data_IF_379672418276
#
_entry.id   IF_379672418276
#
_cell.length_a   1.000
_cell.length_b   1.000
_cell.length_c   1.000
_cell.angle_alpha   90.00
_cell.angle_beta   90.00
_cell.angle_gamma   90.00
#
_symmetry.space_group_name_H-M   'P 1'
#
loop_
_entity.id
_entity.type
_entity.pdbx_description
1 polymer ?
#
# COMPACT_ATOMS: atom_id res chain seq x y z
N UNK A 1 -6.95 1.59 -15.29
CA UNK A 1 -7.52 0.69 -15.41
C UNK A 1 -6.98 0.01 -13.90
N UNK A 2 -7.87 -0.14 -12.69
CA UNK A 2 -7.69 -1.00 -11.47
C UNK A 2 -7.65 -2.35 -11.67
N UNK A 3 -6.56 -2.99 -10.82
CA UNK A 3 -6.50 -4.21 -10.82
C UNK A 3 -6.64 -4.96 -9.31
N UNK A 4 -7.47 -5.86 -8.82
CA UNK A 4 -7.09 -6.37 -7.16
C UNK A 4 -6.90 -7.54 -7.23
N UNK A 5 -5.92 -8.17 -6.56
CA UNK A 5 -5.56 -10.01 -6.41
C UNK A 5 -5.80 -10.20 -5.14
N UNK A 6 -7.21 -10.79 -4.65
CA UNK A 6 -7.24 -11.01 -3.59
C UNK A 6 -7.22 -12.38 -3.30
N UNK A 7 -6.81 -12.93 -1.93
CA UNK A 7 -6.74 -14.24 -1.74
C UNK A 7 -5.93 -14.55 -0.18
N UNK A 8 -6.66 -16.15 -0.16
CA UNK A 8 -5.87 -16.66 0.99
C UNK A 8 -4.41 -16.98 1.26
N UNK A 9 -3.42 -16.60 2.06
CA UNK A 9 -2.17 -16.74 2.11
C UNK A 9 -1.77 -18.10 1.39
N UNK A 10 -0.45 -17.82 1.04
CA UNK A 10 -0.09 -19.08 -0.04
C UNK A 10 -0.62 -19.17 -1.57
N UNK A 11 -1.44 -18.72 -1.76
CA UNK A 11 -2.62 -19.27 -3.14
C UNK A 11 -1.67 -18.74 -4.24
N UNK A 12 -0.37 -18.03 -4.05
CA UNK A 12 0.60 -17.07 -5.33
C UNK A 12 -0.17 -15.94 -5.50
N UNK A 13 -0.53 -15.26 -5.23
CA UNK A 13 -1.22 -13.54 -5.13
C UNK A 13 -0.10 -12.93 -5.68
N UNK A 14 1.05 -12.92 -4.83
CA UNK A 14 2.42 -12.02 -5.19
C UNK A 14 2.94 -12.39 -6.44
N UNK A 15 3.13 -14.32 -6.86
CA UNK A 15 3.14 -14.73 -7.96
C UNK A 15 2.63 -13.97 -9.59
N UNK A 16 1.47 -14.06 -9.11
CA UNK A 16 0.21 -13.59 -10.11
C UNK A 16 0.51 -12.07 -10.36
N UNK A 17 0.82 -11.20 -8.94
CA UNK A 17 0.62 -9.91 -9.22
C UNK A 17 1.87 -9.79 -10.08
N UNK A 18 3.12 -9.86 -10.07
CA UNK A 18 3.95 -9.61 -10.37
C UNK A 18 4.59 -10.01 -12.00
N UNK A 19 4.20 -11.29 -12.10
CA UNK A 19 4.03 -11.74 -13.70
C UNK A 19 3.20 -10.99 -14.41
N UNK A 20 1.79 -10.11 -13.42
CA UNK A 20 0.92 -9.58 -14.26
C UNK A 20 1.44 -7.95 -14.89
N UNK A 21 2.29 -7.33 -14.13
CA UNK A 21 2.85 -6.47 -13.80
C UNK A 21 3.93 -6.59 -14.81
N UNK A 22 4.63 -7.66 -14.68
CA UNK A 22 5.59 -7.55 -16.01
C UNK A 22 4.99 -7.49 -17.49
N UNK A 23 4.10 -8.36 -17.50
CA UNK A 23 3.38 -8.68 -18.72
C UNK A 23 2.75 -7.36 -19.12
N UNK A 24 1.80 -6.47 -18.63
CA UNK A 24 1.72 -5.18 -19.16
C UNK A 24 2.88 -4.15 -19.03
N UNK A 25 4.00 -3.71 -18.56
CA UNK A 25 4.64 -3.54 -18.75
C UNK A 25 5.70 -3.49 -20.16
N UNK A 26 6.25 -5.00 -20.50
CA UNK A 26 6.40 -5.72 -21.49
C UNK A 26 5.30 -5.26 -22.81
N UNK A 27 4.28 -4.80 -22.39
CA UNK A 27 3.14 -3.92 -23.51
C UNK A 27 3.03 -2.62 -23.80
N UNK A 28 4.35 -1.65 -22.88
CA UNK A 28 4.36 -0.27 -22.79
C UNK A 28 3.66 0.19 -21.88
N UNK A 29 2.69 -0.21 -20.91
CA UNK A 29 2.27 0.38 -20.05
C UNK A 29 2.89 0.96 -18.42
N UNK A 30 2.81 1.49 -18.09
CA UNK A 30 3.29 2.04 -17.06
C UNK A 30 1.95 1.36 -15.60
N UNK A 31 3.41 0.72 -14.90
CA UNK A 31 2.06 -0.10 -14.05
C UNK A 31 2.47 0.41 -12.32
N UNK A 32 1.60 0.61 -11.57
CA UNK A 32 2.28 0.60 -10.54
C UNK A 32 1.56 -0.19 -9.26
N UNK A 33 2.37 -1.02 -8.94
CA UNK A 33 1.66 -2.03 -8.03
C UNK A 33 1.59 -1.64 -6.53
N UNK A 34 0.83 -1.56 -6.05
CA UNK A 34 0.59 -1.47 -4.57
C UNK A 34 0.46 -3.02 -3.59
N UNK A 35 1.23 -2.94 -2.74
CA UNK A 35 1.21 -4.25 -1.72
C UNK A 35 0.45 -3.79 -0.53
N UNK A 36 -0.45 -4.39 -0.45
CA UNK A 36 -1.24 -4.14 1.08
C UNK A 36 -1.28 -5.32 2.02
N UNK A 37 -0.31 -6.25 1.45
CA UNK A 37 -0.80 -7.26 2.77
C UNK A 37 0.27 -7.78 3.53
N UNK A 38 0.29 -6.96 4.42
CA UNK A 38 0.31 -6.43 5.77
C UNK A 38 1.88 -7.49 6.59
N UNK A 39 1.44 -8.70 5.92
CA UNK A 39 2.56 -9.75 6.72
C UNK A 39 3.40 -10.27 5.41
N UNK A 40 3.49 -10.09 4.20
CA UNK A 40 4.55 -10.51 2.93
C UNK A 40 5.45 -9.59 2.68
N UNK A 41 6.53 -9.49 2.91
CA UNK A 41 7.19 -8.84 2.38
C UNK A 41 8.21 -9.41 1.19
N UNK A 42 7.64 -10.20 0.62
CA UNK A 42 8.15 -10.78 -0.97
C UNK A 42 7.71 -10.28 -1.95
N UNK A 43 6.97 -9.53 -2.27
CA UNK A 43 6.66 -9.11 -3.54
C UNK A 43 7.43 -8.08 -4.39
N UNK A 44 8.49 -7.18 -3.45
CA UNK A 44 9.61 -6.78 -4.31
C UNK A 44 10.26 -7.60 -4.76
N UNK A 45 10.62 -8.93 -4.36
CA UNK A 45 11.63 -10.11 -4.99
C UNK A 45 10.79 -10.60 -5.65
N UNK A 46 9.76 -10.50 -5.80
CA UNK A 46 9.21 -11.74 -7.30
C UNK A 46 9.15 -10.13 -8.50
N UNK A 47 9.03 -9.23 -8.01
CA UNK A 47 9.17 -8.18 -9.30
C UNK A 47 11.41 -8.02 -9.49
N UNK A 48 11.94 -8.44 -8.98
CA UNK A 48 12.94 -8.07 -9.26
C UNK A 48 13.92 -6.55 -8.63
N UNK A 49 12.61 -5.85 -7.80
CA UNK A 49 12.71 -4.72 -7.37
C UNK A 49 13.62 -4.47 -5.68
N UNK A 50 14.48 -3.50 -5.32
CA UNK A 50 14.91 -3.28 -4.06
C UNK A 50 13.44 -3.52 -3.10
N UNK A 51 13.35 -3.33 -1.96
CA UNK A 51 12.24 -3.40 -1.08
C UNK A 51 11.78 -1.78 -0.59
N UNK A 52 10.61 -1.35 -1.02
CA UNK A 52 10.37 -0.41 -0.19
C UNK A 52 10.49 -0.12 0.84
N UNK A 53 10.43 1.61 1.01
CA UNK A 53 9.80 1.78 2.70
C UNK A 53 8.13 1.88 2.80
N UNK A 54 7.89 1.27 3.85
CA UNK A 54 6.29 1.44 4.11
C UNK A 54 5.81 3.01 3.90
N UNK A 55 4.70 3.26 3.65
CA UNK A 55 3.92 4.61 3.57
C UNK A 55 3.84 5.15 4.57
N UNK A 56 3.27 3.43 5.78
CA UNK A 56 2.66 4.31 7.03
C UNK A 56 3.64 5.00 7.43
N UNK A 57 5.17 4.61 7.15
CA UNK A 57 6.15 5.19 8.25
C UNK A 57 6.05 6.39 7.97
N UNK A 58 5.83 7.14 6.51
CA UNK A 58 5.94 8.23 6.41
C UNK A 58 4.65 9.38 7.01
N UNK A 59 3.51 8.55 7.18
CA UNK A 59 2.42 9.52 8.28
C UNK A 59 2.80 9.25 9.63
N UNK A 60 4.00 9.01 10.04
CA UNK A 60 4.55 8.80 11.57
C UNK A 60 3.62 6.94 12.53
N UNK A 61 4.18 6.70 11.52
CA UNK A 61 4.01 5.08 11.92
C UNK A 61 2.48 4.84 12.66
N UNK A 62 2.18 3.97 13.04
CA UNK A 62 1.21 3.24 13.61
C UNK A 62 0.75 4.81 14.78
N UNK A 63 1.13 5.19 15.26
CA UNK A 63 1.38 6.61 16.46
C UNK A 63 0.21 7.64 15.47
N UNK A 64 1.00 7.97 14.35
CA UNK A 64 0.25 9.26 13.71
C UNK A 64 -0.84 8.60 12.77
N UNK A 65 -1.11 7.30 12.81
CA UNK A 65 -1.94 7.04 11.76
C UNK A 65 -3.14 6.57 13.49
N UNK A 66 -2.86 6.09 14.64
CA UNK A 66 -4.08 5.86 15.57
C UNK A 66 -4.38 7.49 16.09
N UNK A 67 -3.65 8.49 16.34
CA UNK A 67 -4.20 9.89 16.32
C UNK A 67 -5.28 10.20 15.56
N UNK A 68 -5.45 10.44 14.08
CA UNK A 68 -5.77 10.42 13.18
C UNK A 68 -7.10 10.02 13.19
N UNK A 69 -6.80 8.61 13.56
CA UNK A 69 -8.04 7.67 13.57
C UNK A 69 -9.34 8.26 15.17
N UNK A 70 -8.52 8.15 16.05
CA UNK A 70 -8.87 8.81 17.69
C UNK A 70 -9.76 10.19 16.92
N UNK A 71 -9.08 10.88 16.50
CA UNK A 71 -9.42 12.69 16.13
C UNK A 71 -11.02 12.06 15.23
N UNK A 72 -10.88 11.05 14.53
CA UNK A 72 -11.96 10.86 13.78
C UNK A 72 -13.15 10.21 14.72
N UNK A 73 -12.43 9.38 15.28
CA UNK A 73 -13.65 8.51 16.38
C UNK A 73 -14.49 9.79 17.62
N UNK A 74 -13.79 10.66 17.81
CA UNK A 74 -14.33 11.78 18.50
C UNK A 74 -15.14 12.93 18.10
N UNK A 75 -14.97 12.85 16.37
CA UNK A 75 -15.77 14.28 15.72
C UNK A 75 -17.34 13.11 15.41
N UNK A 76 -17.97 12.41 16.50
CA UNK A 76 -19.05 11.76 16.05
C UNK A 76 -19.33 11.43 14.56
N UNK A 77 -18.13 10.81 13.99
CA UNK A 77 -18.23 10.70 12.30
C UNK A 77 -18.70 11.93 11.06
N UNK A 78 -19.09 13.11 11.88
CA UNK A 78 -19.30 14.19 10.72
C UNK A 78 -18.05 14.69 9.92
N UNK A 79 -16.65 14.45 10.31
CA UNK A 79 -15.86 14.62 9.75
C UNK A 79 -16.08 13.06 9.10
N UNK A 80 -15.64 13.09 7.20
CA UNK A 80 -15.27 12.05 6.35
C UNK A 80 -13.56 11.76 7.10
N UNK A 81 -13.84 9.59 7.58
CA UNK A 81 -12.49 9.33 7.73
C UNK A 81 -11.90 9.66 6.15
N UNK A 82 -10.99 10.73 6.38
CA UNK A 82 -9.96 11.16 5.37
C UNK A 82 -8.43 11.21 6.17
N UNK A 83 -7.83 9.41 5.97
CA UNK A 83 -6.42 9.70 6.70
C UNK A 83 -5.49 10.18 5.57
N UNK A 84 -5.88 10.73 4.22
CA UNK A 84 -5.16 11.23 2.86
C UNK A 84 -5.56 12.26 3.18
N UNK A 85 -5.42 13.22 3.19
CA UNK A 85 -6.39 14.55 2.92
C UNK A 85 -5.86 15.11 2.03
N UNK A 86 -6.83 15.33 0.41
CA UNK A 86 -5.84 15.93 -1.12
C UNK A 86 -4.82 14.92 -1.33
N UNK A 87 -4.93 13.98 -1.51
CA UNK A 87 -3.86 13.07 -1.83
C UNK A 87 -4.48 12.60 -3.22
N UNK A 88 -3.24 12.89 -4.08
CA UNK A 88 -3.03 12.20 -5.23
C UNK A 88 -2.01 11.08 -5.67
N UNK A 89 -1.83 10.44 -6.63
CA UNK A 89 -0.39 10.03 -7.00
C UNK A 89 0.99 10.78 -7.35
N UNK A 90 0.54 11.57 -6.93
CA UNK A 90 2.13 12.59 -7.20
C UNK A 90 2.60 13.21 -6.05
N UNK A 91 1.45 12.97 -4.66
CA UNK A 91 1.81 13.44 -3.84
C UNK A 91 2.71 12.25 -2.80
N UNK A 92 2.65 10.77 -3.19
CA UNK A 92 3.67 10.01 -3.16
C UNK A 92 5.01 10.26 -2.61
N UNK A 93 5.58 10.03 -1.89
CA UNK A 93 7.58 10.66 -1.73
C UNK A 93 7.80 9.87 -2.50
N UNK A 94 8.85 10.34 -3.10
CA UNK A 94 9.80 9.46 -4.27
C UNK A 94 10.17 8.49 -3.78
N UNK A 95 10.84 8.65 -2.34
CA UNK A 95 11.59 7.76 -1.72
C UNK A 95 10.88 6.93 -0.82
N UNK A 96 9.38 6.82 -1.06
CA UNK A 96 8.77 5.14 -0.82
C UNK A 96 8.42 4.67 -2.13
N UNK A 97 8.40 5.02 -3.39
CA UNK A 97 8.19 4.61 -4.56
C UNK A 97 9.40 3.91 -5.06
N UNK A 98 9.92 2.20 -5.41
CA UNK A 98 10.73 1.78 -6.34
C UNK A 98 10.58 1.13 -7.49
N UNK A 99 11.63 0.94 -8.30
CA UNK A 99 11.24 0.45 -9.79
C UNK A 99 11.39 1.44 -10.80
N UNK A 100 11.70 0.63 -12.01
CA UNK A 100 12.44 1.05 -13.16
C UNK A 100 11.61 0.47 -14.20
N UNK A 101 11.94 0.87 -15.55
CA UNK A 101 11.27 -0.10 -16.53
C UNK A 101 9.77 -0.19 -16.85
N UNK A 102 8.69 0.71 -16.21
CA UNK A 102 7.02 0.85 -16.54
C UNK A 102 6.50 -0.03 -15.40
N UNK A 103 7.82 -0.46 -14.34
CA UNK A 103 6.79 -0.84 -12.80
C UNK A 103 7.46 -0.27 -11.70
N UNK A 104 6.40 -0.08 -11.01
CA UNK A 104 6.89 1.10 -9.75
C UNK A 104 5.97 0.06 -8.88
N UNK A 105 6.57 0.41 -7.52
CA UNK A 105 5.91 -0.23 -6.48
C UNK A 105 6.00 0.45 -5.23
N UNK A 106 4.86 0.32 -4.63
CA UNK A 106 4.55 0.79 -2.87
C UNK A 106 4.24 -0.21 -1.89
N UNK A 107 4.63 0.43 -1.05
CA UNK A 107 4.19 -1.00 0.10
C UNK A 107 3.63 0.01 1.04
N UNK A 108 2.32 -0.66 1.32
CA UNK A 108 1.70 0.12 2.48
C UNK A 108 0.96 -0.59 4.10
N UNK A 109 1.08 -0.21 4.95
CA UNK A 109 0.61 -1.22 5.67
C UNK A 109 1.20 -2.14 6.21
N UNK A 110 2.44 -2.40 6.30
CA UNK A 110 3.25 -3.52 6.82
C UNK A 110 3.57 -3.86 8.24
N UNK A 111 3.27 -5.07 8.20
CA UNK A 111 3.66 -5.25 10.46
C UNK A 111 4.57 -6.24 10.19
N UNK A 112 6.12 -5.56 11.20
CA UNK A 112 7.37 -5.76 11.15
C UNK A 112 7.39 -6.48 12.78
N UNK A 113 6.33 -5.82 13.82
CA UNK A 113 6.97 -7.05 15.30
C UNK A 113 6.04 -7.50 15.42
N UNK A 114 5.87 -8.83 15.83
CA UNK A 114 4.91 -9.28 17.11
C UNK A 114 4.09 -8.60 17.89
N UNK A 115 2.84 -8.61 17.81
CA UNK A 115 2.44 -7.89 18.79
C UNK A 115 1.87 -6.46 18.66
N UNK A 116 2.56 -6.26 17.37
CA UNK A 116 2.11 -4.55 16.68
C UNK A 116 0.74 -4.33 16.71
N UNK A 117 -0.34 -5.17 16.54
CA UNK A 117 -1.90 -4.77 16.92
C UNK A 117 -2.67 -5.00 15.74
N UNK A 118 -3.64 -4.35 15.56
CA UNK A 118 -4.56 -4.87 14.87
C UNK A 118 -4.46 -4.47 13.30
N UNK A 119 -4.61 -5.49 12.24
CA UNK A 119 -4.50 -4.65 10.65
C UNK A 119 -5.44 -3.35 10.62
N UNK A 120 -6.65 -3.77 11.42
CA UNK A 120 -8.28 -2.63 11.04
C UNK A 120 -7.63 -1.45 10.44
N UNK A 121 -6.34 -0.18 10.83
CA UNK A 121 -6.05 0.87 10.24
C UNK A 121 -5.28 0.79 9.12
N UNK A 122 -4.65 -0.32 9.56
CA UNK A 122 -3.74 -0.44 7.82
C UNK A 122 -4.71 -0.82 6.65
N UNK A 123 -5.69 -1.90 6.99
CA UNK A 123 -6.46 -2.09 6.03
C UNK A 123 -7.44 -0.61 5.52
N UNK A 124 -7.77 0.20 6.13
CA UNK A 124 -8.82 1.70 6.16
C UNK A 124 -7.76 2.36 5.22
N UNK A 125 -6.32 2.79 5.60
CA UNK A 125 -5.33 3.35 4.86
C UNK A 125 -5.26 2.94 3.56
N UNK A 126 -4.96 1.55 3.43
CA UNK A 126 -4.88 0.67 2.16
C UNK A 126 -6.23 1.22 1.16
N UNK A 127 -7.40 1.20 1.93
CA UNK A 127 -8.63 1.24 0.83
C UNK A 127 -8.54 2.39 0.62
N UNK A 128 -8.38 3.49 1.38
CA UNK A 128 -8.85 5.17 1.53
C UNK A 128 -7.57 5.40 -0.32
N UNK A 129 -6.34 4.95 -0.05
CA UNK A 129 -5.17 4.66 -0.60
C UNK A 129 -5.49 4.55 -2.27
N UNK A 130 -6.10 3.06 -2.25
CA UNK A 130 -6.35 2.39 -3.96
C UNK A 130 -7.72 2.95 -4.14
N UNK A 131 -8.34 3.82 -3.51
CA UNK A 131 -9.71 4.45 -4.00
C UNK A 131 -8.88 6.04 -4.32
N UNK A 132 -8.15 6.85 -4.04
CA UNK A 132 -7.68 8.31 -4.89
C UNK A 132 -6.77 7.49 -5.60
N UNK A 133 -6.01 6.61 -5.68
CA UNK A 133 -5.53 6.54 -7.03
C UNK A 133 -5.83 6.21 -8.22
#
# INVERSE_FOLDING_TARGET
>A
MKLVICGKGGCGKSTVSALMARELAARGEKVLVVDTDESNFGLYKHLGLEQPKDYMESLGGKKGLGERLRKFMRSEGKEKLSILEDFSLEDIPTELIVGEDGIKLVAIGKIHDFGEGCACPMGALAREFIQKL
#
